data_IF_849198981282
#
_entry.id   IF_849198981282
#
_cell.length_a   1.000
_cell.length_b   1.000
_cell.length_c   1.000
_cell.angle_alpha   90.00
_cell.angle_beta   90.00
_cell.angle_gamma   90.00
#
_symmetry.space_group_name_H-M   'P 1'
#
loop_
_entity.id
_entity.type
_entity.pdbx_description
1 polymer ?
#
# COMPACT_ATOMS: atom_id res chain seq x y z
N UNK A 1 8.35 -0.84 17.75
CA UNK A 1 8.11 -0.17 16.32
C UNK A 1 9.09 1.09 16.33
N UNK A 2 10.38 0.89 15.49
CA UNK A 2 10.95 2.25 15.22
C UNK A 2 10.32 3.79 15.45
N UNK A 3 9.20 4.01 14.54
CA UNK A 3 8.72 5.52 14.48
C UNK A 3 8.08 5.61 15.48
N UNK A 4 7.37 4.66 16.79
CA UNK A 4 6.66 5.06 17.62
C UNK A 4 7.83 5.73 19.08
N UNK A 5 8.94 4.89 18.96
CA UNK A 5 10.35 4.87 19.23
C UNK A 5 10.83 6.45 19.72
N UNK A 6 10.74 6.98 18.00
CA UNK A 6 11.17 8.06 17.59
C UNK A 6 10.43 9.39 18.35
N UNK A 7 8.92 8.80 17.48
CA UNK A 7 7.94 10.03 18.22
C UNK A 7 7.79 10.05 20.25
N UNK A 8 8.24 9.11 20.99
CA UNK A 8 8.44 9.44 22.22
C UNK A 8 9.29 9.60 22.61
N UNK A 9 10.25 9.89 21.63
CA UNK A 9 11.75 10.27 22.09
C UNK A 9 11.91 11.97 21.91
N UNK A 10 10.86 12.06 20.72
CA UNK A 10 10.38 14.21 20.97
C UNK A 10 10.11 14.55 22.23
N UNK A 11 9.28 14.09 23.00
CA UNK A 11 8.59 14.69 23.93
C UNK A 11 7.74 15.41 23.81
N UNK A 12 7.17 15.02 23.00
CA UNK A 12 5.68 15.75 21.81
C UNK A 12 4.47 14.76 22.57
N UNK A 13 4.00 14.93 23.48
CA UNK A 13 2.83 14.14 23.36
C UNK A 13 1.69 14.37 22.58
N UNK A 14 1.39 15.34 21.92
CA UNK A 14 0.44 15.45 20.52
C UNK A 14 1.05 14.41 19.44
N UNK A 15 2.41 15.05 19.34
CA UNK A 15 2.71 13.96 18.38
C UNK A 15 2.53 12.31 18.91
N UNK A 16 3.09 12.01 19.55
CA UNK A 16 2.74 10.55 20.28
C UNK A 16 0.90 10.67 19.95
N UNK A 17 0.16 11.40 20.24
CA UNK A 17 -0.96 10.42 20.12
C UNK A 17 -1.54 10.76 18.41
N UNK A 18 -0.80 11.49 17.75
CA UNK A 18 -1.26 11.77 16.05
C UNK A 18 -0.85 10.60 15.31
N UNK A 19 0.70 9.99 15.73
CA UNK A 19 1.18 8.80 15.55
C UNK A 19 0.83 7.49 15.92
N UNK A 20 0.19 7.46 17.29
CA UNK A 20 -0.44 6.20 17.10
C UNK A 20 -1.82 6.06 16.85
N UNK A 21 -2.48 7.07 16.17
CA UNK A 21 -4.06 7.48 15.49
C UNK A 21 -3.77 7.09 13.95
N UNK A 22 -2.37 7.18 13.36
CA UNK A 22 -2.17 7.29 12.27
C UNK A 22 -1.50 5.52 11.51
N UNK A 23 -0.89 5.13 13.32
CA UNK A 23 -0.51 3.78 13.01
C UNK A 23 -1.63 2.62 13.22
N UNK A 24 -2.49 2.68 13.58
CA UNK A 24 -3.52 2.51 14.08
C UNK A 24 -4.47 2.33 12.73
N UNK A 25 -4.74 3.17 11.91
CA UNK A 25 -5.48 3.65 10.67
C UNK A 25 -4.58 2.82 9.66
N UNK A 26 -3.45 2.96 9.56
CA UNK A 26 -2.05 2.21 8.64
C UNK A 26 -2.11 0.82 8.89
N UNK A 27 -2.38 0.29 10.16
CA UNK A 27 -1.82 -0.87 10.51
C UNK A 27 -2.55 -2.50 9.43
N UNK A 28 -3.77 -1.92 8.77
CA UNK A 28 -4.31 -2.79 8.08
C UNK A 28 -3.94 -2.46 6.79
N UNK A 29 -3.29 -1.56 6.02
CA UNK A 29 -3.05 -0.97 5.23
C UNK A 29 -1.15 -1.30 5.22
N UNK A 30 -1.10 -1.41 6.15
CA UNK A 30 0.70 -1.60 6.12
C UNK A 30 0.88 -3.06 5.84
N UNK A 31 0.32 -3.88 6.61
CA UNK A 31 0.30 -5.25 6.32
C UNK A 31 0.53 -5.68 4.91
N UNK A 32 -1.03 -5.24 4.01
CA UNK A 32 -1.04 -5.34 2.91
C UNK A 32 0.18 -4.76 2.10
N UNK A 33 0.74 -3.90 2.14
CA UNK A 33 2.01 -2.48 1.79
C UNK A 33 3.47 -3.23 2.15
N UNK A 34 3.27 -4.32 3.15
CA UNK A 34 4.57 -4.54 3.09
C UNK A 34 4.68 -6.05 2.67
N UNK A 35 3.30 -6.79 2.46
CA UNK A 35 3.48 -7.78 1.64
C UNK A 35 4.27 -7.48 -0.02
N UNK A 36 3.78 -6.21 -0.38
CA UNK A 36 4.06 -5.59 -1.83
C UNK A 36 5.50 -5.16 -1.98
N UNK A 37 6.19 -4.80 -0.57
CA UNK A 37 7.49 -4.23 -0.28
C UNK A 37 8.43 -5.32 -0.40
N UNK A 38 8.11 -6.30 1.23
CA UNK A 38 8.77 -7.25 1.16
C UNK A 38 8.89 -8.38 0.38
N UNK A 39 8.39 -8.18 -0.80
CA UNK A 39 8.48 -9.12 -2.09
C UNK A 39 10.10 -9.17 -2.89
N UNK A 40 10.54 -8.34 -2.26
CA UNK A 40 12.05 -8.12 -2.66
C UNK A 40 12.59 -7.92 -0.82
N UNK A 41 13.73 -8.91 -1.17
CA UNK A 41 14.44 -8.54 0.42
C UNK A 41 15.17 -7.80 -0.06
N UNK A 42 15.78 -7.05 -0.94
CA UNK A 42 16.61 -5.48 -1.12
C UNK A 42 15.91 -4.69 -0.23
N UNK A 43 14.73 -4.32 -0.46
CA UNK A 43 13.96 -3.05 0.00
C UNK A 43 14.01 -3.54 1.45
N UNK A 44 13.78 -4.69 2.05
CA UNK A 44 13.87 -4.56 3.55
C UNK A 44 15.20 -4.22 4.31
N UNK A 45 15.86 -4.78 3.71
CA UNK A 45 17.68 -4.10 4.10
C UNK A 45 17.96 -3.04 3.91
N UNK A 46 17.48 -2.23 2.79
CA UNK A 46 17.32 -0.92 2.49
C UNK A 46 16.35 -0.13 3.62
N UNK A 47 14.74 -0.57 4.02
CA UNK A 47 14.13 0.38 4.63
C UNK A 47 14.71 0.44 6.41
N UNK A 48 15.63 -0.93 6.88
CA UNK A 48 16.33 -1.30 7.43
C UNK A 48 17.80 -0.15 8.08
N UNK A 49 18.52 0.02 7.11
CA UNK A 49 19.56 1.11 6.87
C UNK A 49 19.32 2.44 6.88
N UNK A 50 18.06 2.82 6.41
CA UNK A 50 17.53 3.72 6.70
C UNK A 50 17.11 4.07 7.86
N UNK A 51 16.79 3.42 8.41
CA UNK A 51 15.90 3.50 10.06
C UNK A 51 17.64 3.68 10.89
N UNK A 52 18.10 3.08 10.36
CA UNK A 52 19.91 3.11 11.57
C UNK A 52 20.09 4.14 10.58
N UNK A 53 20.34 4.84 10.10
CA UNK A 53 20.87 6.19 9.64
C UNK A 53 20.13 7.52 10.32
N UNK A 54 18.60 7.29 10.74
CA UNK A 54 18.17 8.36 11.32
C UNK A 54 18.29 8.07 13.07
N UNK A 55 18.12 6.66 13.19
CA UNK A 55 18.89 6.27 14.48
C UNK A 55 20.47 7.09 14.84
N UNK A 56 20.83 6.44 14.03
CA UNK A 56 22.32 7.40 14.63
C UNK A 56 22.66 8.93 14.71
N UNK A 57 21.82 9.43 13.50
CA UNK A 57 21.89 11.03 13.82
C UNK A 57 21.01 11.28 14.89
N UNK A 58 19.87 11.18 15.35
CA UNK A 58 19.25 11.11 17.03
C UNK A 58 20.01 11.30 17.55
N UNK A 59 20.46 9.64 18.05
CA UNK A 59 22.46 9.46 18.45
C UNK A 59 23.18 10.72 18.77
N UNK A 60 23.50 11.60 17.80
CA UNK A 60 24.47 12.18 17.78
C UNK A 60 24.26 13.58 18.03
N UNK A 61 22.97 13.76 18.27
CA UNK A 61 22.22 15.03 18.46
C UNK A 61 21.76 15.89 17.05
N UNK A 62 22.58 15.38 15.70
CA UNK A 62 22.40 16.33 15.04
C UNK A 62 21.11 16.26 14.29
N UNK A 63 20.08 17.46 14.40
CA UNK A 63 18.99 17.25 13.66
C UNK A 63 19.10 17.65 12.10
N UNK A 64 20.27 18.23 11.62
CA UNK A 64 20.34 18.51 10.42
C UNK A 64 20.36 16.89 9.57
N UNK A 65 21.25 16.39 10.17
CA UNK A 65 21.77 15.05 9.71
C UNK A 65 20.13 13.89 9.93
N UNK A 66 19.66 13.98 11.12
CA UNK A 66 18.28 13.10 11.27
C UNK A 66 16.96 13.80 10.15
N UNK A 67 17.07 14.96 10.10
CA UNK A 67 15.74 15.73 8.86
C UNK A 67 16.03 14.97 7.44
N UNK A 68 17.39 15.15 7.20
CA UNK A 68 17.93 14.93 5.82
C UNK A 68 18.30 12.99 5.78
N UNK A 69 18.02 12.06 6.67
CA UNK A 69 17.96 10.97 6.12
C UNK A 69 16.67 10.29 6.30
N UNK A 70 15.27 11.09 7.24
CA UNK A 70 13.99 11.20 7.49
C UNK A 70 13.37 11.38 6.36
N UNK A 71 13.91 12.55 5.56
CA UNK A 71 13.26 12.59 3.89
C UNK A 71 13.86 11.40 3.26
N UNK A 72 14.98 11.51 3.26
CA UNK A 72 15.15 10.08 2.22
C UNK A 72 14.15 9.15 2.56
N UNK A 73 13.79 8.32 3.82
CA UNK A 73 13.57 6.85 4.02
C UNK A 73 12.20 7.75 3.78
N UNK A 74 11.11 9.25 4.20
CA UNK A 74 10.04 8.84 3.70
C UNK A 74 9.59 8.99 2.01
N UNK A 75 10.55 9.41 1.39
CA UNK A 75 10.57 9.72 -0.48
C UNK A 75 10.78 8.25 -1.19
N UNK A 76 11.87 7.26 -0.24
CA UNK A 76 11.22 6.15 -0.69
C UNK A 76 10.37 5.14 -0.20
N UNK A 77 9.42 5.31 0.62
CA UNK A 77 8.28 4.63 1.16
C UNK A 77 7.00 5.23 0.29
N UNK A 78 7.32 6.61 -0.07
CA UNK A 78 6.28 7.38 -0.83
C UNK A 78 6.39 6.60 -2.13
N UNK A 79 7.14 6.60 -2.84
CA UNK A 79 7.68 6.25 -3.75
C UNK A 79 7.24 4.47 -4.68
N UNK A 80 7.84 3.54 -3.16
CA UNK A 80 7.55 2.33 -3.02
C UNK A 80 5.99 1.95 -3.30
N UNK A 81 5.11 3.31 -2.43
CA UNK A 81 3.78 2.57 -1.97
C UNK A 81 3.00 2.99 -3.02
N UNK A 82 3.14 4.25 -3.96
CA UNK A 82 2.61 4.85 -4.98
C UNK A 82 2.97 3.53 -6.15
N UNK A 83 4.32 2.75 -6.29
CA UNK A 83 4.31 1.72 -7.67
C UNK A 83 3.27 0.67 -7.38
N UNK A 84 3.57 0.16 -5.84
CA UNK A 84 2.41 -0.97 -5.79
C UNK A 84 1.30 -0.37 -6.02
N UNK A 85 0.30 0.73 -5.48
CA UNK A 85 -0.94 1.27 -6.23
C UNK A 85 -0.61 1.19 -7.79
N UNK A 86 -0.35 1.29 -8.41
CA UNK A 86 0.50 1.18 -9.87
C UNK A 86 -0.18 -0.34 -10.24
N UNK A 87 0.33 -1.03 -9.81
CA UNK A 87 0.52 -2.57 -10.20
C UNK A 87 -0.68 -3.09 -9.28
N UNK A 88 -1.51 -2.83 -8.57
CA UNK A 88 -2.98 -3.34 -7.99
C UNK A 88 -3.75 -2.90 -8.84
N UNK A 89 -4.07 -1.63 -9.69
CA UNK A 89 -4.74 -0.93 -9.94
C UNK A 89 -5.07 -1.74 -11.47
N UNK A 90 -3.73 -2.13 -12.07
CA UNK A 90 -4.13 -3.37 -13.41
C UNK A 90 -4.63 -4.47 -13.27
N UNK A 91 -4.25 -5.26 -12.16
CA UNK A 91 -4.93 -6.20 -11.81
C UNK A 91 -6.21 -6.55 -11.57
N UNK A 92 -6.96 -5.35 -11.25
CA UNK A 92 -8.35 -5.18 -11.03
C UNK A 92 -9.19 -4.87 -12.21
N UNK A 93 -8.04 -4.08 -13.42
CA UNK A 93 -8.83 -4.04 -14.49
C UNK A 93 -9.28 -4.88 -15.54
N UNK A 94 -8.24 -6.15 -15.41
CA UNK A 94 -7.83 -7.33 -16.05
C UNK A 94 -9.11 -8.33 -16.03
N UNK A 95 -9.62 -8.35 -14.37
CA UNK A 95 -11.00 -9.33 -13.93
C UNK A 95 -12.35 -9.26 -15.05
N UNK A 96 -12.50 -7.60 -15.17
CA UNK A 96 -13.90 -7.52 -16.07
C UNK A 96 -14.32 -7.45 -16.95
N UNK A 97 -13.53 -8.26 -17.95
CA UNK A 97 -14.35 -8.56 -19.01
C UNK A 97 -14.16 -9.65 -19.73
N UNK A 98 -15.43 -10.57 -19.08
CA UNK A 98 -15.90 -11.98 -20.19
C UNK A 98 -17.48 -11.31 -20.40
N UNK A 99 -17.65 -11.05 -21.25
CA UNK A 99 -19.03 -11.03 -21.46
C UNK A 99 -19.64 -11.64 -21.89
N UNK A 100 -21.06 -11.81 -20.81
CA UNK A 100 -21.96 -12.75 -20.80
C UNK A 100 -22.70 -13.25 -22.02
N UNK A 101 -22.46 -14.59 -21.90
CA UNK A 101 -23.15 -15.32 -23.58
C UNK A 101 -25.00 -14.83 -23.32
N UNK A 102 -25.15 -14.26 -24.77
CA UNK A 102 -26.44 -13.86 -25.73
C UNK A 102 -27.63 -14.69 -24.72
N UNK A 103 -28.71 -14.85 -24.63
CA UNK A 103 -29.35 -15.89 -24.28
C UNK A 103 -29.77 -15.99 -26.25
N UNK A 104 -29.74 -17.08 -26.64
CA UNK A 104 -30.52 -17.81 -28.08
C UNK A 104 -31.92 -17.41 -27.74
N UNK A 105 -32.54 -16.96 -28.88
CA UNK A 105 -33.83 -16.24 -29.60
C UNK A 105 -34.36 -17.33 -29.76
N UNK A 106 -35.55 -18.17 -29.09
CA UNK A 106 -36.02 -19.48 -29.26
C UNK A 106 -37.18 -19.14 -30.57
N UNK A 107 -36.67 -19.71 -31.76
CA UNK A 107 -37.75 -19.54 -32.74
C UNK A 107 -38.87 -20.70 -32.51
N UNK A 108 -39.71 -19.62 -32.27
CA UNK A 108 -41.15 -20.69 -32.39
C UNK A 108 -41.76 -20.69 -33.41
N UNK A 109 -41.63 -22.02 -33.47
CA UNK A 109 -42.11 -22.78 -35.02
C UNK A 109 -44.09 -22.97 -34.89
N UNK A 110 -44.70 -21.58 -35.84
CA UNK A 110 -46.23 -22.21 -35.79
C UNK A 110 -46.64 -23.31 -36.80
N UNK A 111 -46.74 -24.48 -36.34
CA UNK A 111 -47.73 -25.21 -37.20
C UNK A 111 -48.84 -24.50 -37.27
N UNK A 112 -49.12 -24.58 -38.34
CA UNK A 112 -50.33 -24.68 -39.11
C UNK A 112 -50.61 -25.72 -39.35
N UNK A 113 -52.09 -25.80 -38.93
CA UNK A 113 -53.38 -26.64 -39.05
C UNK A 113 -53.77 -26.44 -40.58
N UNK A 114 -53.86 -27.55 -41.08
CA UNK A 114 -55.04 -27.00 -42.31
C UNK A 114 -55.88 -28.26 -42.29
N UNK A 115 -57.11 -28.08 -41.56
CA UNK A 115 -58.03 -29.22 -41.93
C UNK A 115 -58.96 -29.18 -43.33
N UNK A 116 -59.19 -30.12 -43.83
CA UNK A 116 -60.11 -30.38 -44.53
C UNK A 116 -61.67 -30.98 -44.30
#
# INVERSE_FOLDING_TARGET
DFHMAVAEASHNVALVHVMRGIFNLMRINMLRSREALCHQAENVALLDEQHAQIAKAIAARDPKAARAAANIHLSFVQASLREAASKGGRKAGNSAAAPAPSPARARKRSDGDAGA
#
